data_IF_998298598474
#
_entry.id   IF_998298598474
#
_cell.length_a   1.000
_cell.length_b   1.000
_cell.length_c   1.000
_cell.angle_alpha   90.00
_cell.angle_beta   90.00
_cell.angle_gamma   90.00
#
_symmetry.space_group_name_H-M   'P 1'
#
loop_
_entity.id
_entity.type
_entity.pdbx_description
1 polymer ?
#
# COMPACT_ATOMS: atom_id res chain seq x y z
N UNK A 1 -8.39 -17.54 25.41
CA UNK A 1 -7.65 -16.42 24.63
C UNK A 1 -7.74 -15.51 23.52
N UNK A 2 -7.48 -14.24 24.06
CA UNK A 2 -8.02 -13.44 23.49
C UNK A 2 -6.81 -13.07 22.84
N UNK A 3 -7.11 -13.62 21.00
CA UNK A 3 -6.09 -12.86 20.15
C UNK A 3 -6.27 -11.26 20.05
N UNK A 4 -5.69 -10.37 21.04
CA UNK A 4 -5.70 -9.31 20.50
C UNK A 4 -5.47 -9.15 19.14
N UNK A 5 -6.25 -8.68 18.23
CA UNK A 5 -5.70 -8.25 16.77
C UNK A 5 -4.18 -7.13 16.93
N UNK A 6 -3.37 -7.11 16.41
CA UNK A 6 -3.00 -6.25 16.78
C UNK A 6 -2.93 -4.81 15.84
N UNK A 7 -2.87 -3.98 15.69
CA UNK A 7 -3.68 -2.99 14.86
C UNK A 7 -3.13 -3.23 13.19
N UNK A 8 -3.83 -3.82 12.32
CA UNK A 8 -2.94 -3.38 10.70
C UNK A 8 -2.02 -2.37 10.64
N UNK A 9 -0.94 -2.08 10.82
CA UNK A 9 0.33 -0.97 10.67
C UNK A 9 -0.22 -0.77 9.35
N UNK A 10 -0.64 0.18 8.69
CA UNK A 10 -0.35 0.54 7.48
C UNK A 10 0.63 0.28 6.88
N UNK A 11 0.86 0.39 5.55
CA UNK A 11 1.87 -0.01 4.47
C UNK A 11 3.13 1.39 4.61
N UNK A 12 2.40 2.48 4.67
CA UNK A 12 3.20 3.76 5.28
C UNK A 12 3.83 3.68 6.08
N UNK A 13 3.31 3.20 7.63
CA UNK A 13 3.59 2.96 8.69
C UNK A 13 4.30 2.18 8.75
N UNK A 14 4.56 1.00 8.19
CA UNK A 14 5.99 0.17 8.25
C UNK A 14 6.54 0.75 7.45
N UNK A 15 6.61 0.99 6.01
CA UNK A 15 7.79 1.63 5.64
C UNK A 15 8.74 3.03 6.17
N UNK A 16 8.03 3.74 7.01
CA UNK A 16 8.77 5.11 7.43
C UNK A 16 9.05 3.88 8.88
N UNK A 17 8.40 2.88 9.74
CA UNK A 17 8.94 3.06 10.82
C UNK A 17 10.41 2.17 10.27
N UNK A 18 10.44 1.45 8.94
CA UNK A 18 11.71 1.07 8.57
C UNK A 18 12.98 1.81 7.91
N UNK A 19 12.85 3.29 8.03
CA UNK A 19 13.30 4.45 7.22
C UNK A 19 13.90 4.57 8.66
N UNK A 20 13.19 4.68 9.98
CA UNK A 20 13.68 5.68 10.69
C UNK A 20 14.74 4.38 11.83
N UNK A 21 14.68 3.12 11.22
CA UNK A 21 14.75 2.04 12.46
C UNK A 21 16.65 1.97 12.36
N UNK A 22 17.25 3.08 13.46
CA UNK A 22 18.63 2.87 13.67
C UNK A 22 19.15 1.57 14.09
N UNK A 23 18.19 0.37 14.98
CA UNK A 23 18.94 -0.96 14.98
C UNK A 23 19.92 -1.64 13.91
N UNK A 24 19.36 -1.31 12.57
CA UNK A 24 19.93 -1.87 11.36
C UNK A 24 20.39 -1.07 10.55
N UNK A 25 21.76 -1.42 9.81
CA UNK A 25 22.41 -0.83 8.71
C UNK A 25 21.50 -0.46 7.75
N UNK A 26 21.59 0.79 7.45
CA UNK A 26 20.49 1.71 5.91
C UNK A 26 20.69 1.01 4.69
N UNK A 27 21.58 -0.01 4.59
CA UNK A 27 21.38 -1.15 3.56
C UNK A 27 20.69 -2.32 3.42
N UNK A 28 20.44 -2.58 4.33
CA UNK A 28 19.02 -3.83 5.28
C UNK A 28 18.12 -3.17 5.70
N UNK A 29 17.86 -1.68 5.97
CA UNK A 29 16.59 -1.33 6.49
C UNK A 29 15.79 -1.33 4.59
N UNK A 30 16.82 -0.68 3.43
CA UNK A 30 16.15 -0.03 2.26
C UNK A 30 16.24 -1.41 1.41
N UNK A 31 16.59 -2.75 1.84
CA UNK A 31 16.45 -3.89 1.16
C UNK A 31 15.28 -4.66 1.44
N UNK A 32 14.55 -4.32 3.09
CA UNK A 32 13.57 -4.61 3.15
C UNK A 32 12.37 -3.52 2.61
N UNK A 33 12.90 -2.38 2.53
CA UNK A 33 11.99 -1.23 1.92
C UNK A 33 11.57 -1.63 0.52
N UNK A 34 12.71 -2.38 -0.38
CA UNK A 34 12.15 -2.74 -1.86
C UNK A 34 11.80 -3.34 -1.87
N UNK A 35 11.75 -4.77 -0.64
CA UNK A 35 11.06 -5.98 -0.78
C UNK A 35 9.99 -5.91 -0.93
N UNK A 36 9.17 -5.06 0.42
CA UNK A 36 7.75 -4.32 0.53
C UNK A 36 7.29 -3.81 -0.72
N UNK A 37 8.05 -2.90 -1.13
CA UNK A 37 7.46 -1.53 -2.36
C UNK A 37 7.16 -3.30 -3.41
N UNK A 38 8.00 -3.78 -3.85
CA UNK A 38 8.25 -4.65 -4.81
C UNK A 38 6.51 -5.77 -4.55
N UNK A 39 6.49 -6.36 -3.48
CA UNK A 39 5.33 -6.95 -3.15
C UNK A 39 3.81 -6.19 -3.56
N UNK A 40 3.98 -4.62 -3.03
CA UNK A 40 2.82 -4.39 -3.88
C UNK A 40 3.06 -3.36 -5.39
N UNK A 41 4.12 -3.56 -5.86
CA UNK A 41 4.10 -3.33 -7.27
C UNK A 41 3.12 -3.53 -8.22
N UNK A 42 2.52 -5.18 -8.37
CA UNK A 42 1.72 -5.59 -9.11
C UNK A 42 0.10 -4.80 -8.73
N UNK A 43 -0.43 -4.44 -7.42
CA UNK A 43 -1.34 -3.86 -7.06
C UNK A 43 -1.10 -1.98 -7.17
N UNK A 44 -0.13 -1.43 -7.63
CA UNK A 44 0.46 0.06 -8.08
C UNK A 44 -0.10 0.01 -9.34
N UNK A 45 0.64 -0.97 -10.14
CA UNK A 45 0.07 -1.22 -11.34
C UNK A 45 -1.20 -1.72 -11.93
N UNK A 46 -1.86 -2.15 -11.15
CA UNK A 46 -3.66 -2.43 -11.40
C UNK A 46 -3.93 -1.30 -11.34
N UNK A 47 -3.62 -0.44 -9.77
CA UNK A 47 -4.46 1.27 -10.15
C UNK A 47 -3.89 1.88 -10.78
N UNK A 48 -2.90 1.71 -11.64
CA UNK A 48 -2.15 2.66 -12.54
C UNK A 48 -2.75 2.42 -14.14
N UNK A 49 -3.06 1.04 -14.07
CA UNK A 49 -3.94 0.98 -15.31
C UNK A 49 -5.54 0.72 -15.62
N UNK A 50 -5.76 0.58 -14.42
CA UNK A 50 -7.11 1.23 -13.98
C UNK A 50 -7.29 2.90 -14.09
N UNK A 51 -6.35 3.75 -13.56
CA UNK A 51 -6.34 5.41 -14.13
C UNK A 51 -6.13 5.38 -15.44
N UNK A 52 -5.51 4.56 -16.11
CA UNK A 52 -5.55 4.76 -17.61
C UNK A 52 -6.45 4.22 -18.30
N UNK A 53 -7.46 3.13 -17.84
CA UNK A 53 -8.92 2.85 -18.66
C UNK A 53 -9.63 3.84 -17.81
N UNK A 54 -9.46 4.75 -16.54
CA UNK A 54 -10.53 5.39 -16.46
C UNK A 54 -10.66 6.67 -17.34
N UNK A 55 -9.23 7.42 -17.42
CA UNK A 55 -9.42 8.39 -18.49
C UNK A 55 -9.43 8.11 -20.36
N UNK A 56 -9.41 6.52 -20.55
CA UNK A 56 -9.76 6.22 -21.44
C UNK A 56 -11.48 6.00 -21.64
N UNK A 57 -12.47 6.35 -20.91
CA UNK A 57 -13.71 6.59 -21.34
C UNK A 57 -14.64 5.62 -20.65
N UNK A 58 -14.51 4.48 -19.11
CA UNK A 58 -15.21 4.14 -18.02
C UNK A 58 -15.87 5.13 -17.18
N UNK A 59 -17.23 4.45 -16.69
CA UNK A 59 -18.32 4.89 -16.06
C UNK A 59 -17.90 5.10 -14.84
N UNK A 60 -18.99 6.23 -14.43
CA UNK A 60 -18.85 7.10 -13.09
C UNK A 60 -18.38 5.89 -11.42
N UNK A 61 -19.47 5.31 -11.54
CA UNK A 61 -19.45 4.25 -10.57
C UNK A 61 -18.88 3.53 -10.30
N UNK A 62 -18.03 2.76 -11.38
CA UNK A 62 -16.97 1.88 -11.17
C UNK A 62 -15.80 2.59 -10.30
N UNK A 63 -15.55 3.70 -11.10
CA UNK A 63 -14.50 4.86 -10.32
C UNK A 63 -14.20 4.60 -8.66
N UNK A 64 -16.10 5.19 -8.19
CA UNK A 64 -16.10 5.24 -6.82
C UNK A 64 -15.80 4.08 -6.02
N UNK A 65 -16.37 2.93 -6.87
CA UNK A 65 -15.94 1.43 -5.66
C UNK A 65 -14.97 1.41 -5.24
N UNK A 66 -13.97 1.40 -6.70
CA UNK A 66 -12.60 1.04 -6.62
C UNK A 66 -11.76 2.07 -5.41
N UNK A 67 -12.10 3.23 -5.48
CA UNK A 67 -11.30 3.90 -5.01
C UNK A 67 -11.47 3.75 -3.44
N UNK A 68 -12.78 3.65 -3.26
CA UNK A 68 -12.90 3.07 -1.51
C UNK A 68 -12.67 1.88 -1.29
N UNK A 69 -11.91 0.75 -2.32
CA UNK A 69 -11.50 -0.21 -1.92
C UNK A 69 -9.71 -0.38 -1.62
N UNK A 70 -9.24 0.62 -2.48
CA UNK A 70 -7.78 1.16 -2.01
C UNK A 70 -7.29 1.93 -1.06
N UNK A 71 -8.85 2.94 -0.67
CA UNK A 71 -8.61 3.53 0.61
C UNK A 71 -8.21 2.68 1.32
N UNK A 72 -9.44 1.33 1.85
CA UNK A 72 -9.21 0.73 2.82
C UNK A 72 -8.52 -0.13 3.39
N UNK A 73 -7.66 -0.85 1.60
CA UNK A 73 -6.41 -1.08 1.87
C UNK A 73 -5.27 -1.06 1.97
N UNK A 74 -4.89 1.03 2.16
CA UNK A 74 -4.35 1.96 2.12
C UNK A 74 -4.53 2.17 3.93
N UNK A 75 -5.47 1.65 4.77
CA UNK A 75 -5.60 2.39 5.86
C UNK A 75 -5.96 3.89 6.56
N UNK A 76 -6.42 4.34 4.96
CA UNK A 76 -6.83 6.29 4.43
C UNK A 76 -8.36 6.06 4.55
N UNK A 77 -8.96 5.43 5.49
CA UNK A 77 -10.73 5.75 5.82
C UNK A 77 -10.69 6.55 6.86
#
# INVERSE_FOLDING_TARGET
MIFESMPQRNILEVIHSLSEDKNFPPSHNLAQIARIAKGFAPMLTEVLEDYIGQNAGSTLSYRTARIKAAKRMLGVE
#
